data_IF_077561370486
#
_entry.id   IF_077561370486
#
_cell.length_a   1.000
_cell.length_b   1.000
_cell.length_c   1.000
_cell.angle_alpha   90.00
_cell.angle_beta   90.00
_cell.angle_gamma   90.00
#
_symmetry.space_group_name_H-M   'P 1'
#
loop_
_entity.id
_entity.type
_entity.pdbx_description
1 polymer ?
#
# COMPACT_ATOMS: atom_id res chain seq x y z
N UNK A 1 -4.88 -7.32 -13.34
CA UNK A 1 -4.73 -7.58 -12.43
C UNK A 1 -4.43 -6.21 -11.11
N UNK A 2 -5.69 -6.23 -10.06
CA UNK A 2 -5.49 -5.07 -9.23
C UNK A 2 -3.57 -5.22 -8.72
N UNK A 3 -3.41 -3.96 -8.11
CA UNK A 3 -2.23 -4.19 -6.92
C UNK A 3 -2.07 -4.34 -5.74
N UNK A 4 -3.27 -5.08 -4.94
CA UNK A 4 -3.54 -5.02 -3.85
C UNK A 4 -3.71 -6.83 -3.71
N UNK A 5 -4.05 -7.44 -5.01
CA UNK A 5 -4.25 -8.80 -5.26
C UNK A 5 -2.48 -9.42 -5.64
N UNK A 6 -2.25 -8.55 -6.87
CA UNK A 6 -1.04 -8.96 -6.77
C UNK A 6 0.17 -8.97 -5.29
N UNK A 7 0.46 -8.11 -4.89
CA UNK A 7 0.87 -7.74 -3.32
C UNK A 7 0.53 -9.08 -2.90
N UNK A 8 -0.06 -9.83 -2.38
CA UNK A 8 -1.15 -10.53 -1.81
C UNK A 8 -0.98 -11.53 -2.16
N UNK A 9 -0.96 -12.05 -3.78
CA UNK A 9 -0.29 -13.30 -4.40
C UNK A 9 1.21 -13.78 -4.35
N UNK A 10 2.14 -12.22 -4.21
CA UNK A 10 3.59 -12.68 -4.18
C UNK A 10 3.82 -13.18 -2.91
N UNK A 11 3.37 -12.62 -1.59
CA UNK A 11 3.42 -12.63 -0.40
C UNK A 11 3.08 -14.31 -0.29
N UNK A 12 1.66 -14.76 -0.44
CA UNK A 12 1.41 -16.15 -0.24
C UNK A 12 2.16 -17.09 -0.94
N UNK A 13 3.12 -16.43 -1.86
CA UNK A 13 3.66 -17.83 -2.82
C UNK A 13 4.91 -17.69 -2.11
N UNK A 14 5.32 -16.61 -0.77
CA UNK A 14 6.79 -17.01 -0.24
C UNK A 14 8.09 -15.56 -0.55
N UNK A 15 7.25 -15.18 -1.69
CA UNK A 15 8.10 -13.52 -1.96
C UNK A 15 8.41 -12.69 -1.07
N UNK A 16 9.89 -13.04 -0.32
CA UNK A 16 10.64 -11.78 0.51
C UNK A 16 10.32 -10.87 0.16
N UNK A 17 11.07 -10.11 -1.08
CA UNK A 17 10.96 -9.00 -1.36
C UNK A 17 9.72 -8.09 -2.37
N UNK A 18 9.01 -7.58 -1.68
CA UNK A 18 7.93 -6.84 -2.79
C UNK A 18 7.44 -5.47 -2.69
N UNK A 19 7.62 -4.76 -4.29
CA UNK A 19 7.02 -3.68 -4.12
C UNK A 19 5.95 -3.51 -4.17
N UNK A 20 5.15 -2.58 -3.72
CA UNK A 20 3.88 -2.33 -4.18
C UNK A 20 3.57 -0.61 -5.16
N UNK A 21 3.60 -1.37 -5.88
CA UNK A 21 3.36 -0.18 -7.35
C UNK A 21 2.37 -0.43 -8.59
N UNK A 22 2.20 0.87 -9.43
CA UNK A 22 0.68 0.48 -10.16
C UNK A 22 -0.51 1.34 -9.13
N UNK A 23 -1.30 2.20 -9.38
CA UNK A 23 -2.41 2.76 -8.78
C UNK A 23 -1.89 3.40 -7.31
N UNK A 24 -0.75 3.47 -7.03
CA UNK A 24 -0.74 4.07 -5.36
C UNK A 24 -0.80 6.02 -5.77
N UNK A 25 -1.12 6.62 -5.06
CA UNK A 25 -1.54 8.10 -5.22
C UNK A 25 -1.70 8.75 -3.94
N UNK A 26 -1.85 8.25 -2.93
CA UNK A 26 -1.63 8.62 -1.04
C UNK A 26 -1.09 7.99 -0.59
N UNK A 27 -0.80 8.42 0.81
CA UNK A 27 -0.30 7.70 2.02
C UNK A 27 -1.42 6.64 2.60
N UNK A 28 -2.00 6.67 2.38
CA UNK A 28 -2.95 5.70 2.58
C UNK A 28 -2.78 4.29 2.02
N UNK A 29 -2.95 4.88 0.82
CA UNK A 29 -2.14 3.50 -0.92
C UNK A 29 -1.57 2.90 0.28
N UNK A 30 0.16 3.73 -0.11
CA UNK A 30 1.06 3.40 0.62
C UNK A 30 0.82 2.13 2.32
N UNK A 31 0.00 2.79 3.04
CA UNK A 31 -0.43 1.95 4.38
C UNK A 31 -0.79 0.66 3.89
N UNK A 32 -2.15 0.72 2.78
CA UNK A 32 -2.67 -0.67 2.63
C UNK A 32 -1.88 -1.56 1.47
N UNK A 33 -0.99 -1.16 1.02
CA UNK A 33 0.40 -1.95 0.34
C UNK A 33 1.19 -2.72 1.46
N UNK A 34 1.93 -1.63 2.64
CA UNK A 34 2.44 -2.32 3.37
C UNK A 34 1.64 -3.08 4.19
N UNK A 35 0.55 -2.85 4.78
CA UNK A 35 -0.83 -4.54 4.98
C UNK A 35 -0.62 -5.26 4.58
N UNK A 36 -0.69 -5.79 3.63
CA UNK A 36 -0.57 -6.74 2.29
C UNK A 36 0.41 -7.00 1.99
N UNK A 37 1.48 -6.42 2.40
CA UNK A 37 3.25 -7.32 2.51
C UNK A 37 4.15 -6.83 1.49
N UNK A 38 4.19 -5.92 1.15
CA UNK A 38 5.19 -4.64 0.16
C UNK A 38 5.51 -3.84 1.69
N UNK A 39 6.98 -3.72 1.27
CA UNK A 39 7.92 -3.41 1.91
C UNK A 39 8.77 -1.48 1.65
N UNK A 40 8.12 -1.47 -0.02
CA UNK A 40 8.11 -0.32 -0.15
C UNK A 40 6.90 -0.04 -1.37
N UNK A 41 6.76 1.33 -1.52
CA UNK A 41 5.60 1.46 -2.74
C UNK A 41 6.17 2.32 -3.78
N UNK A 42 6.05 2.43 -5.10
CA UNK A 42 6.59 2.79 -6.52
C UNK A 42 5.41 3.86 -6.91
N UNK A 43 5.41 4.77 -7.01
CA UNK A 43 4.57 6.22 -7.89
C UNK A 43 5.07 6.79 -8.49
N UNK A 44 4.55 6.61 -9.66
CA UNK A 44 4.57 7.28 -11.13
C UNK A 44 4.33 8.63 -12.23
N UNK A 45 2.92 8.38 -12.05
CA UNK A 45 2.68 9.37 -12.78
C UNK A 45 2.08 10.48 -12.27
N UNK A 46 1.70 10.44 -10.69
CA UNK A 46 1.15 11.58 -10.07
C UNK A 46 2.20 12.78 -10.15
N UNK A 47 3.90 11.75 -10.03
CA UNK A 47 4.91 12.71 -9.91
C UNK A 47 5.45 13.39 -11.19
N UNK A 48 5.37 12.49 -12.41
CA UNK A 48 5.41 12.70 -13.50
C UNK A 48 4.89 14.11 -13.86
N UNK A 49 3.53 13.92 -13.56
CA UNK A 49 2.12 15.14 -14.10
C UNK A 49 2.90 16.62 -13.78
N UNK A 50 3.27 16.46 -12.13
CA UNK A 50 3.55 17.30 -11.77
C UNK A 50 5.45 18.47 -12.17
N UNK A 51 6.18 17.46 -12.58
CA UNK A 51 7.44 17.49 -13.06
C UNK A 51 7.35 18.28 -14.48
N UNK A 52 5.98 17.98 -14.96
CA UNK A 52 6.16 18.47 -16.65
C UNK A 52 4.70 19.55 -16.60
N UNK A 53 3.76 19.44 -15.92
CA UNK A 53 2.98 20.65 -16.18
C UNK A 53 3.10 21.36 -15.05
N UNK A 54 3.80 21.55 -13.94
CA UNK A 54 3.92 22.35 -12.80
C UNK A 54 5.42 22.63 -12.50
N UNK A 55 5.93 22.48 -11.15
CA UNK A 55 7.33 22.92 -10.81
C UNK A 55 7.59 22.27 -9.93
N UNK A 56 9.17 22.18 -9.58
CA UNK A 56 10.11 21.65 -8.58
C UNK A 56 9.36 21.76 -7.20
N UNK A 57 8.61 22.83 -6.82
CA UNK A 57 8.05 22.62 -5.75
C UNK A 57 6.54 22.49 -5.37
N UNK A 58 6.05 21.85 -6.32
CA UNK A 58 4.70 21.80 -6.20
C UNK A 58 4.78 19.91 -6.32
N UNK A 59 5.76 19.31 -6.71
CA UNK A 59 6.31 18.01 -6.44
C UNK A 59 6.32 18.06 -5.37
N UNK A 60 7.56 18.82 -4.69
CA UNK A 60 8.13 18.67 -3.39
C UNK A 60 7.35 18.25 -2.31
N UNK A 61 6.03 19.33 -2.83
CA UNK A 61 4.88 19.43 -1.40
C UNK A 61 4.11 18.32 -2.17
N UNK A 62 3.98 17.77 -2.98
CA UNK A 62 2.92 16.53 -3.13
C UNK A 62 3.86 15.10 -2.48
N UNK A 63 4.89 15.08 -2.47
CA UNK A 63 5.61 13.83 -1.79
C UNK A 63 5.45 14.03 -0.47
N UNK A 64 5.73 15.74 0.22
CA UNK A 64 5.39 15.66 1.65
C UNK A 64 4.02 15.63 2.24
N UNK A 65 2.91 15.97 1.32
CA UNK A 65 1.92 15.29 1.93
C UNK A 65 1.70 14.03 1.49
N UNK A 66 1.98 13.08 0.70
CA UNK A 66 1.97 12.00 0.84
C UNK A 66 2.86 10.99 2.14
N UNK A 67 3.97 11.60 1.98
CA UNK A 67 4.90 11.17 3.86
C UNK A 67 3.75 11.65 4.73
N UNK A 68 2.93 12.60 4.66
CA UNK A 68 1.99 13.27 6.07
C UNK A 68 1.09 11.94 6.01
N UNK A 69 0.12 11.90 4.85
CA UNK A 69 -0.94 10.87 5.15
C UNK A 69 -0.72 9.39 5.05
N UNK A 70 0.67 9.08 4.80
CA UNK A 70 1.15 7.93 5.62
C UNK A 70 1.89 7.89 7.26
N UNK A 71 1.86 9.10 7.90
CA UNK A 71 2.37 8.78 9.37
C UNK A 71 1.12 8.71 9.73
N UNK A 72 -0.01 9.70 8.99
CA UNK A 72 -1.19 9.82 9.88
C UNK A 72 -2.15 8.36 9.60
N UNK A 73 -1.94 7.74 8.72
CA UNK A 73 -2.23 6.12 8.54
C UNK A 73 -1.67 5.30 9.86
N UNK A 74 0.07 5.53 9.91
CA UNK A 74 0.19 4.71 11.45
C UNK A 74 0.33 5.50 12.31
N UNK A 75 -0.37 6.43 13.04
CA UNK A 75 -0.65 7.23 14.05
C UNK A 75 -2.01 6.79 14.38
N UNK A 76 -2.83 6.78 13.64
CA UNK A 76 -4.14 6.13 13.71
C UNK A 76 -3.94 4.84 14.07
N UNK A 77 -3.34 3.88 13.98
CA UNK A 77 -2.81 2.26 13.86
C UNK A 77 -2.22 2.21 15.08
N UNK A 78 -2.09 3.40 15.86
CA UNK A 78 -1.02 2.93 17.07
C UNK A 78 0.59 2.66 16.63
N UNK A 79 1.45 2.77 15.57
CA UNK A 79 2.15 2.50 14.98
C UNK A 79 3.34 3.49 14.83
N UNK A 80 4.36 3.07 15.79
CA UNK A 80 5.53 3.77 16.06
C UNK A 80 7.14 3.75 14.34
N UNK A 81 6.43 2.20 13.74
CA UNK A 81 7.14 1.70 12.62
C UNK A 81 6.37 1.04 11.71
N UNK A 82 7.59 1.33 10.53
CA UNK A 82 6.70 0.64 9.21
C UNK A 82 6.36 -0.91 9.59
N UNK A 83 7.20 -1.74 10.45
CA UNK A 83 7.60 -2.99 10.94
C UNK A 83 5.99 -2.80 11.64
N UNK A 84 5.70 -2.58 12.69
CA UNK A 84 4.29 -2.56 13.10
C UNK A 84 3.15 -2.51 12.40
N UNK A 85 3.41 -1.55 12.04
CA UNK A 85 2.17 -1.16 10.56
C UNK A 85 2.09 -2.84 10.26
N UNK A 86 3.14 -3.23 9.48
CA UNK A 86 2.64 -4.59 8.68
C UNK A 86 2.16 -5.90 9.67
N UNK A 87 2.43 -5.77 10.25
CA UNK A 87 1.56 -6.51 11.72
C UNK A 87 0.20 -6.56 12.11
N UNK A 88 -0.27 -5.14 11.79
CA UNK A 88 -1.46 -4.53 12.20
C UNK A 88 -2.94 -5.80 11.37
N UNK A 89 -3.64 -6.05 12.14
CA UNK A 89 -4.88 -6.58 11.48
C UNK A 89 -5.32 -5.33 9.80
N UNK A 90 -5.91 -6.35 9.02
CA UNK A 90 -5.91 -5.62 8.19
C UNK A 90 -7.91 -6.58 7.09
N UNK A 91 -8.71 -5.44 7.40
CA UNK A 91 -10.37 -6.08 6.68
C UNK A 91 -10.24 -6.18 4.96
N UNK A 92 -10.07 -7.17 4.48
CA UNK A 92 -10.42 -7.04 3.29
C UNK A 92 -12.00 -7.30 2.85
N UNK A 93 -12.64 -6.40 1.55
CA UNK A 93 -14.38 -6.34 1.52
C UNK A 93 -14.29 -6.17 0.13
N UNK A 94 -15.15 -6.18 -0.52
CA UNK A 94 -16.38 -6.49 -1.63
C UNK A 94 -15.43 -6.83 -2.92
N UNK A 95 -15.05 -6.42 -3.72
CA UNK A 95 -14.58 -7.18 -5.15
C UNK A 95 -13.40 -7.77 -4.86
N UNK A 96 -12.25 -7.21 -3.98
CA UNK A 96 -10.88 -8.30 -4.02
C UNK A 96 -11.45 -9.28 -2.99
N UNK A 97 -11.81 -9.12 -1.96
CA UNK A 97 -12.11 -10.39 -1.11
C UNK A 97 -12.65 -11.43 -1.95
N UNK A 98 -13.74 -11.30 -2.85
CA UNK A 98 -14.33 -12.19 -4.24
C UNK A 98 -13.33 -12.69 -4.63
N UNK A 99 -12.22 -11.57 -5.64
CA UNK A 99 -10.86 -12.21 -6.02
C UNK A 99 -10.07 -13.24 -5.46
N UNK A 100 -9.49 -13.08 -4.28
CA UNK A 100 -8.65 -13.79 -3.39
C UNK A 100 -9.31 -15.00 -3.28
N UNK A 101 -11.01 -15.14 -2.64
CA UNK A 101 -11.70 -16.35 -2.85
C UNK A 101 -11.52 -17.40 -3.87
N UNK A 102 -11.81 -16.52 -5.22
CA UNK A 102 -11.79 -17.35 -6.39
C UNK A 102 -10.21 -17.90 -6.92
N UNK A 103 -9.60 -17.67 -6.35
CA UNK A 103 -7.98 -17.55 -6.24
C UNK A 103 -7.68 -18.62 -5.46
N UNK A 104 -8.62 -19.11 -4.41
CA UNK A 104 -7.78 -19.97 -3.47
C UNK A 104 -7.39 -19.40 -2.39
N UNK A 105 -7.09 -18.47 -1.82
CA UNK A 105 -6.13 -17.78 -1.22
C UNK A 105 -7.29 -17.74 -0.16
N UNK A 106 -6.40 -17.82 1.48
CA UNK A 106 -6.77 -17.86 2.87
C UNK A 106 -6.47 -16.21 3.16
N UNK A 107 -7.49 -15.40 2.88
CA UNK A 107 -6.85 -13.44 3.44
C UNK A 107 -8.00 -13.51 4.92
N UNK A 108 -8.43 -14.67 5.90
CA UNK A 108 -8.50 -14.33 7.13
C UNK A 108 -7.27 -14.65 7.84
N UNK A 109 -6.15 -14.71 7.66
CA UNK A 109 -4.71 -14.47 8.10
C UNK A 109 -4.47 -13.57 8.40
N UNK A 110 -4.96 -12.22 7.02
CA UNK A 110 -5.02 -10.64 7.45
C UNK A 110 -5.38 -9.90 8.83
N UNK A 111 -6.68 -10.94 9.04
CA UNK A 111 -7.72 -10.22 10.11
C UNK A 111 -7.33 -10.67 12.03
N UNK A 112 -5.76 -11.27 12.07
CA UNK A 112 -5.78 -11.75 13.12
C UNK A 112 -3.91 -11.69 13.35
N UNK A 113 -3.49 -10.61 12.67
CA UNK A 113 -2.27 -10.74 12.64
C UNK A 113 -1.50 -9.64 13.94
#
# INVERSE_FOLDING_TARGET
MPTPLSIAECRTSGIKTIIGSGGVRTGFDIAKCILLGAQACGIALPFLKLAVEENVEGLVEKIETIKREFKIAMFLNSCSSVYELKSRPLFLTGELSQLMQQRGMDFHYFNYR
#
